data_IF_482769743452
#
_entry.id   IF_482769743452
#
_cell.length_a   1.000
_cell.length_b   1.000
_cell.length_c   1.000
_cell.angle_alpha   90.00
_cell.angle_beta   90.00
_cell.angle_gamma   90.00
#
_symmetry.space_group_name_H-M   'P 1'
#
loop_
_entity.id
_entity.type
_entity.pdbx_description
1 polymer ?
#
# COMPACT_ATOMS: atom_id res chain seq x y z
N UNK A 1 -6.82 -26.04 34.93
CA UNK A 1 -5.60 -26.07 34.54
C UNK A 1 -4.85 -24.35 33.34
N UNK A 2 -3.99 -23.51 34.36
CA UNK A 2 -3.50 -22.46 33.83
C UNK A 2 -4.42 -21.26 32.96
N UNK A 3 -4.36 -20.20 33.96
CA UNK A 3 -4.37 -18.88 33.33
C UNK A 3 -3.56 -18.40 33.11
N UNK A 4 -3.40 -17.52 32.01
CA UNK A 4 -2.34 -16.54 31.42
C UNK A 4 -2.58 -15.59 30.84
N UNK A 5 -2.59 -14.98 31.90
CA UNK A 5 -2.57 -13.20 31.60
C UNK A 5 -3.15 -12.38 31.05
N UNK A 6 -4.17 -11.80 31.36
CA UNK A 6 -4.58 -10.21 31.68
C UNK A 6 -3.52 -9.40 32.60
N UNK A 7 -2.94 -8.49 31.40
CA UNK A 7 -1.78 -7.95 32.16
C UNK A 7 -1.96 -6.66 31.04
N UNK A 8 -2.08 -5.27 32.10
CA UNK A 8 -1.47 -3.89 31.81
C UNK A 8 -2.90 -2.98 31.01
N UNK A 9 -4.06 -2.36 32.06
CA UNK A 9 -3.69 -1.54 32.96
C UNK A 9 -3.63 -0.59 31.89
N UNK A 10 -4.65 0.66 31.84
CA UNK A 10 -5.50 1.74 32.53
C UNK A 10 -4.00 2.58 33.70
N UNK A 11 -3.80 3.59 33.45
CA UNK A 11 -3.17 4.14 34.40
C UNK A 11 -3.20 5.60 33.87
N UNK A 12 -3.60 7.07 34.09
CA UNK A 12 -2.99 8.39 33.81
C UNK A 12 -4.26 9.15 33.14
N UNK A 13 -5.09 9.43 33.91
CA UNK A 13 -5.50 10.96 34.29
C UNK A 13 -4.60 11.86 35.32
N UNK A 14 -4.56 13.18 34.63
CA UNK A 14 -4.24 14.22 35.73
C UNK A 14 -5.26 15.16 35.30
N UNK A 15 -5.29 16.01 36.00
CA UNK A 15 -6.50 17.44 36.10
C UNK A 15 -5.81 18.29 35.54
N UNK A 16 -7.29 19.33 34.99
CA UNK A 16 -6.77 20.67 35.56
C UNK A 16 -6.04 21.77 34.73
N UNK A 17 -5.63 22.49 33.55
CA UNK A 17 -5.41 24.03 33.17
C UNK A 17 -6.46 24.74 32.34
N UNK A 18 -6.94 25.12 32.80
CA UNK A 18 -7.59 26.14 31.74
C UNK A 18 -7.05 27.17 31.82
N UNK A 19 -7.04 27.19 30.31
CA UNK A 19 -6.51 29.28 29.74
C UNK A 19 -6.99 29.00 28.59
N UNK A 20 -8.46 30.13 28.29
CA UNK A 20 -9.13 30.79 26.97
C UNK A 20 -7.60 30.96 26.17
N UNK A 21 -8.34 30.76 24.82
CA UNK A 21 -8.33 31.74 23.66
C UNK A 21 -8.64 30.98 22.38
N UNK A 22 -10.03 31.94 22.33
CA UNK A 22 -10.70 31.97 21.23
C UNK A 22 -9.65 32.27 20.09
N UNK A 23 -9.65 31.70 18.64
CA UNK A 23 -9.01 32.32 17.64
C UNK A 23 -9.26 31.56 16.50
N UNK A 24 -10.32 31.73 15.64
CA UNK A 24 -10.62 31.72 14.23
C UNK A 24 -10.73 30.18 13.40
N UNK A 25 -11.68 29.64 12.94
CA UNK A 25 -11.99 28.89 11.96
C UNK A 25 -11.16 29.43 11.16
N UNK A 26 -10.01 28.35 10.80
CA UNK A 26 -9.20 28.72 9.55
C UNK A 26 -10.20 28.06 8.15
N UNK A 27 -10.12 28.49 6.74
CA UNK A 27 -10.86 28.67 5.73
C UNK A 27 -10.36 26.81 5.61
N UNK A 28 -11.40 26.08 4.69
CA UNK A 28 -11.26 24.83 4.44
C UNK A 28 -10.38 24.77 2.83
N UNK A 29 -8.98 25.43 2.78
CA UNK A 29 -8.20 24.97 1.86
C UNK A 29 -8.38 23.25 1.45
N UNK A 30 -8.94 23.48 0.77
CA UNK A 30 -9.10 21.77 -0.39
C UNK A 30 -7.57 21.31 -0.53
N UNK A 31 -7.06 20.41 0.38
CA UNK A 31 -5.92 20.29 0.60
C UNK A 31 -5.92 18.83 -0.56
N UNK A 32 -5.03 19.55 -1.81
CA UNK A 32 -4.26 18.94 -3.41
C UNK A 32 -3.30 19.03 -2.45
N UNK A 33 -2.32 19.48 -1.75
CA UNK A 33 -1.22 19.42 -1.79
C UNK A 33 -0.51 17.78 -1.77
N UNK A 34 -1.12 17.17 -0.75
CA UNK A 34 -0.60 15.83 -0.46
C UNK A 34 -0.58 14.42 -1.83
N UNK A 35 -1.32 15.00 -2.78
CA UNK A 35 -1.41 14.42 -4.36
C UNK A 35 -0.55 14.71 -5.42
N UNK A 36 0.97 13.45 -5.70
CA UNK A 36 1.59 14.18 -7.15
C UNK A 36 1.52 13.35 -7.97
N UNK A 37 1.68 13.57 -9.05
CA UNK A 37 1.66 12.48 -10.34
C UNK A 37 3.08 13.12 -11.16
N UNK A 38 4.03 11.77 -10.72
CA UNK A 38 5.61 12.16 -11.25
C UNK A 38 6.06 11.33 -12.21
N UNK A 39 7.18 11.82 -13.38
CA UNK A 39 7.63 10.69 -14.15
C UNK A 39 8.73 9.77 -13.11
N UNK A 40 9.06 8.61 -13.23
CA UNK A 40 10.05 7.60 -12.92
C UNK A 40 11.46 8.46 -12.59
N UNK A 41 11.91 9.18 -13.85
CA UNK A 41 13.24 9.43 -14.38
C UNK A 41 13.13 11.15 -13.32
N UNK A 42 11.81 11.74 -13.03
CA UNK A 42 11.98 13.03 -12.14
C UNK A 42 12.23 12.79 -10.46
N UNK A 43 11.70 11.64 -9.66
CA UNK A 43 12.40 11.17 -8.72
C UNK A 43 13.68 10.78 -8.47
N UNK A 44 14.07 11.22 -7.05
CA UNK A 44 15.82 10.70 -6.40
C UNK A 44 16.26 9.34 -6.83
N UNK A 45 17.51 9.52 -7.73
CA UNK A 45 17.85 8.28 -7.38
C UNK A 45 17.80 6.95 -6.69
N UNK A 46 17.46 7.32 -5.65
CA UNK A 46 16.97 5.55 -4.47
C UNK A 46 15.89 5.47 -4.76
N UNK A 47 15.19 6.43 -4.81
CA UNK A 47 13.57 6.43 -5.10
C UNK A 47 13.49 5.52 -6.42
N UNK A 48 13.71 6.14 -7.15
CA UNK A 48 14.36 5.70 -8.65
C UNK A 48 14.19 3.86 -8.54
N UNK A 49 15.52 3.64 -7.67
CA UNK A 49 16.07 2.14 -7.32
C UNK A 49 15.12 1.44 -6.99
N UNK A 50 14.66 1.89 -5.62
CA UNK A 50 13.38 1.23 -5.27
C UNK A 50 12.33 0.50 -5.85
N UNK A 51 11.43 1.74 -6.81
CA UNK A 51 10.39 1.22 -7.45
C UNK A 51 10.97 0.23 -8.82
N UNK A 52 12.25 0.82 -9.60
CA UNK A 52 12.73 -0.40 -10.35
C UNK A 52 13.35 -1.39 -9.50
N UNK A 53 13.41 -2.13 -8.55
CA UNK A 53 13.28 -2.97 -8.06
C UNK A 53 12.19 -3.83 -7.58
N UNK A 54 11.31 -3.13 -7.35
CA UNK A 54 9.69 -3.61 -7.26
C UNK A 54 9.41 -4.43 -8.54
N UNK A 55 9.29 -3.23 -9.47
CA UNK A 55 8.71 -3.27 -10.73
C UNK A 55 10.01 -4.79 -11.23
N UNK A 56 10.86 -4.71 -11.01
CA UNK A 56 11.70 -6.13 -11.64
C UNK A 56 11.01 -7.63 -10.81
N UNK A 57 10.72 -7.05 -9.51
CA UNK A 57 10.10 -8.49 -8.82
C UNK A 57 9.04 -8.89 -9.44
N UNK A 58 8.08 -7.95 -9.92
CA UNK A 58 6.42 -8.12 -10.77
C UNK A 58 6.72 -8.89 -11.57
N UNK A 59 7.25 -8.39 -12.39
CA UNK A 59 7.53 -8.19 -14.33
C UNK A 59 8.01 -9.52 -14.38
N UNK A 60 9.29 -10.49 -13.48
CA UNK A 60 9.95 -11.32 -14.10
C UNK A 60 8.84 -12.91 -13.91
N UNK A 61 7.94 -12.20 -12.83
CA UNK A 61 6.66 -13.50 -13.23
C UNK A 61 5.91 -13.75 -14.14
N UNK A 62 5.83 -12.42 -14.54
CA UNK A 62 4.80 -12.26 -15.74
C UNK A 62 4.80 -12.97 -16.97
N UNK A 63 6.48 -13.38 -16.96
CA UNK A 63 7.23 -13.51 -18.13
C UNK A 63 6.97 -15.08 -18.47
N UNK A 64 7.22 -15.82 -17.07
CA UNK A 64 7.29 -17.09 -16.79
C UNK A 64 5.72 -17.92 -16.77
N UNK A 65 4.58 -16.86 -16.43
CA UNK A 65 3.51 -18.01 -15.85
C UNK A 65 2.30 -17.40 -16.60
N UNK A 66 1.31 -18.13 -17.47
CA UNK A 66 -0.13 -18.09 -18.09
C UNK A 66 -0.95 -17.73 -17.03
N UNK A 67 -0.54 -16.83 -16.11
CA UNK A 67 -1.81 -16.97 -14.63
C UNK A 67 -2.38 -15.66 -14.65
N UNK A 68 -3.90 -15.84 -14.46
CA UNK A 68 -4.23 -14.45 -14.84
C UNK A 68 -4.22 -14.32 -13.09
N UNK A 69 -3.66 -13.07 -12.76
CA UNK A 69 -3.42 -12.76 -11.01
C UNK A 69 -3.10 -10.92 -11.19
N UNK A 70 -3.19 -10.37 -10.16
CA UNK A 70 -2.40 -9.65 -9.66
C UNK A 70 -1.49 -9.71 -8.71
N UNK A 71 -0.17 -9.21 -9.48
CA UNK A 71 1.01 -9.43 -8.89
C UNK A 71 1.65 -7.67 -8.00
N UNK A 72 1.55 -7.83 -6.40
CA UNK A 72 1.92 -6.64 -6.12
C UNK A 72 3.10 -7.22 -5.07
N UNK A 73 4.23 -6.34 -5.19
CA UNK A 73 4.83 -5.54 -4.23
C UNK A 73 5.83 -4.38 -3.60
N UNK A 74 5.73 -4.70 -1.92
CA UNK A 74 5.96 -3.03 -1.11
C UNK A 74 7.27 -3.53 -0.97
N UNK A 75 8.07 -2.02 -0.79
CA UNK A 75 9.13 -2.05 0.23
C UNK A 75 8.43 -0.90 1.27
N UNK A 76 9.14 -0.66 2.42
CA UNK A 76 8.92 -0.14 3.49
C UNK A 76 10.63 0.26 3.70
N UNK A 77 10.97 1.23 3.92
CA UNK A 77 12.19 2.37 3.92
C UNK A 77 12.11 3.41 5.33
N UNK A 78 13.32 3.23 5.56
CA UNK A 78 13.35 3.85 6.85
C UNK A 78 14.72 4.04 7.42
N UNK A 79 14.95 5.22 7.85
CA UNK A 79 16.38 5.33 9.07
C UNK A 79 15.96 4.74 10.21
N UNK A 80 17.30 4.09 10.82
CA UNK A 80 17.65 3.88 12.29
C UNK A 80 17.41 5.09 13.06
N UNK A 81 16.11 5.22 13.56
CA UNK A 81 16.45 6.23 14.74
C UNK A 81 17.16 5.55 16.16
N UNK A 82 18.20 6.67 16.34
CA UNK A 82 19.26 5.84 17.00
C UNK A 82 18.81 6.69 19.31
N UNK A 83 17.84 6.36 18.99
CA UNK A 83 16.91 7.04 20.02
C UNK A 83 16.96 6.15 20.71
N UNK A 84 16.90 5.07 21.50
CA UNK A 84 16.61 4.49 22.71
C UNK A 84 17.36 3.16 22.93
N UNK A 85 18.11 2.71 22.19
CA UNK A 85 18.94 1.22 22.96
C UNK A 85 20.34 1.09 22.58
N UNK A 86 21.65 1.36 23.39
CA UNK A 86 22.62 1.01 23.24
C UNK A 86 23.61 0.97 22.44
N UNK A 87 24.88 1.85 22.62
CA UNK A 87 25.87 1.63 21.99
C UNK A 87 26.85 0.70 22.36
N UNK A 88 26.59 -0.46 21.30
CA UNK A 88 27.74 -1.58 21.72
C UNK A 88 28.06 -2.48 20.24
N UNK A 89 28.79 -2.57 19.89
CA UNK A 89 28.86 -3.18 18.81
C UNK A 89 28.94 -2.48 17.26
N UNK A 90 30.00 -2.01 16.94
CA UNK A 90 30.60 -1.57 15.75
C UNK A 90 30.44 -2.72 14.27
N UNK A 91 29.52 -2.17 14.01
CA UNK A 91 29.61 -3.01 12.44
C UNK A 91 28.72 -1.91 11.54
N UNK A 92 30.25 -0.84 10.98
CA UNK A 92 29.58 -0.23 10.36
C UNK A 92 29.62 -0.97 8.88
N UNK A 93 28.32 -0.57 8.46
CA UNK A 93 27.91 -0.73 6.86
C UNK A 93 25.86 -0.89 7.18
N UNK A 94 25.28 -0.08 7.19
CA UNK A 94 23.96 -0.33 7.04
C UNK A 94 22.57 -0.10 8.04
N UNK A 95 22.74 1.25 8.10
CA UNK A 95 21.86 1.97 9.24
C UNK A 95 20.60 2.14 8.35
N UNK A 96 20.38 1.70 7.26
CA UNK A 96 18.90 1.86 6.11
C UNK A 96 18.14 0.13 6.60
N UNK A 97 16.72 0.34 6.83
CA UNK A 97 15.67 -0.75 6.97
C UNK A 97 15.20 -0.27 5.77
N UNK A 98 15.44 -1.49 4.80
CA UNK A 98 14.64 -1.73 3.54
C UNK A 98 13.85 -3.16 3.73
N UNK A 99 12.72 -2.81 4.32
CA UNK A 99 11.79 -4.00 4.53
C UNK A 99 10.79 -4.64 3.01
N UNK A 100 11.17 -5.51 2.33
CA UNK A 100 10.16 -5.54 1.04
C UNK A 100 8.95 -7.35 1.70
N UNK A 101 8.01 -6.61 1.11
CA UNK A 101 6.90 -7.97 1.01
C UNK A 101 6.32 -8.21 -0.20
N UNK A 102 5.69 -8.99 -0.62
CA UNK A 102 4.98 -9.11 -1.92
C UNK A 102 3.45 -10.06 -1.04
N UNK A 103 2.80 -9.55 -2.15
CA UNK A 103 1.23 -10.48 -2.26
C UNK A 103 1.11 -12.07 -2.06
N UNK A 104 0.34 -12.73 -1.64
CA UNK A 104 0.28 -14.15 -1.87
C UNK A 104 -0.06 -14.86 -2.98
N UNK A 105 -0.49 -14.10 -3.95
CA UNK A 105 -0.86 -14.44 -5.62
C UNK A 105 1.07 -14.60 -5.82
N UNK A 106 2.22 -13.13 -5.90
CA UNK A 106 3.42 -13.34 -6.04
C UNK A 106 3.67 -14.14 -5.35
N UNK A 107 4.04 -14.48 -4.25
CA UNK A 107 4.49 -15.13 -3.18
C UNK A 107 4.60 -16.86 -3.99
N UNK A 108 2.76 -17.25 -3.81
CA UNK A 108 2.70 -18.48 -4.89
C UNK A 108 3.43 -18.83 -5.91
N UNK A 109 3.48 -17.95 -6.81
CA UNK A 109 4.19 -17.91 -8.43
C UNK A 109 6.04 -17.79 -7.94
N UNK A 110 6.82 -17.47 -7.45
CA UNK A 110 7.99 -17.45 -7.27
C UNK A 110 8.00 -19.02 -6.56
N UNK A 111 7.27 -19.64 -5.82
CA UNK A 111 7.41 -21.35 -5.39
C UNK A 111 6.63 -22.39 -5.80
N UNK A 112 6.84 -22.11 -7.67
CA UNK A 112 5.70 -22.94 -8.56
C UNK A 112 4.02 -23.46 -7.39
N UNK A 113 3.51 -22.43 -7.24
CA UNK A 113 2.07 -22.91 -6.89
C UNK A 113 2.21 -23.35 -5.04
N UNK A 114 3.49 -23.74 -4.79
CA UNK A 114 3.79 -24.45 -3.14
C UNK A 114 4.27 -23.46 -2.52
N UNK A 115 3.20 -23.75 -1.15
CA UNK A 115 3.49 -22.47 -0.21
C UNK A 115 3.65 -23.15 1.19
N UNK A 116 4.30 -22.94 1.71
CA UNK A 116 4.64 -23.23 3.19
C UNK A 116 3.36 -23.01 3.93
N UNK A 117 2.85 -23.91 4.78
CA UNK A 117 1.92 -24.39 5.62
C UNK A 117 2.08 -22.64 6.35
N UNK A 118 0.81 -22.04 7.07
CA UNK A 118 1.24 -21.22 8.24
C UNK A 118 1.80 -20.03 7.29
N UNK A 119 1.82 -19.89 5.91
CA UNK A 119 2.86 -18.60 5.40
C UNK A 119 1.44 -17.33 5.87
N UNK A 120 1.55 -15.91 5.92
CA UNK A 120 0.60 -15.29 6.19
C UNK A 120 0.35 -14.94 4.26
N UNK A 121 -1.58 -14.93 3.98
CA UNK A 121 -2.12 -14.49 3.21
C UNK A 121 -2.53 -13.32 3.42
N UNK A 122 -1.03 -12.12 3.67
CA UNK A 122 -1.43 -11.26 3.08
C UNK A 122 -1.45 -10.40 2.26
N UNK A 123 -1.76 -8.32 2.25
CA UNK A 123 -1.24 -7.92 1.26
C UNK A 123 0.02 -7.76 1.14
N UNK A 124 0.84 -7.17 0.12
CA UNK A 124 2.56 -6.99 -0.19
C UNK A 124 2.92 -6.23 1.17
N UNK A 125 2.19 -4.97 1.74
CA UNK A 125 1.91 -3.87 2.39
C UNK A 125 1.72 -4.35 3.87
N UNK A 126 1.07 -5.26 4.12
CA UNK A 126 1.65 -6.23 5.56
C UNK A 126 2.38 -7.16 5.61
N UNK A 127 3.15 -7.58 4.88
CA UNK A 127 3.93 -8.28 4.52
C UNK A 127 5.24 -7.38 4.78
N UNK A 128 5.02 -6.83 4.15
CA UNK A 128 6.71 -5.57 4.12
C UNK A 128 7.02 -4.95 5.84
N UNK A 129 5.44 -4.63 6.33
CA UNK A 129 5.69 -3.98 7.70
C UNK A 129 5.83 -5.26 8.76
N UNK A 130 5.24 -6.56 8.69
CA UNK A 130 5.73 -7.37 9.13
C UNK A 130 7.45 -7.76 8.83
N UNK A 131 7.80 -7.89 7.58
CA UNK A 131 9.00 -7.78 7.89
C UNK A 131 10.05 -6.49 8.42
N UNK A 132 9.65 -5.47 8.59
CA UNK A 132 9.96 -4.55 9.33
C UNK A 132 10.16 -4.95 10.96
N UNK A 133 9.32 -4.96 11.30
CA UNK A 133 8.95 -5.36 12.91
C UNK A 133 10.04 -6.23 13.31
N UNK A 134 9.61 -7.58 12.33
CA UNK A 134 10.52 -8.70 12.89
C UNK A 134 12.15 -8.96 12.55
N UNK A 135 12.48 -7.62 11.62
CA UNK A 135 13.94 -7.13 11.95
C UNK A 135 14.25 -6.08 12.75
N UNK A 136 13.33 -5.99 13.76
CA UNK A 136 13.62 -4.97 15.28
C UNK A 136 13.48 -3.39 15.00
N UNK A 137 12.71 -2.93 13.71
CA UNK A 137 13.02 -1.85 13.18
C UNK A 137 11.32 -0.62 14.10
N UNK A 138 11.33 -0.05 14.21
CA UNK A 138 10.29 0.68 15.15
C UNK A 138 9.43 1.14 13.41
N UNK A 139 8.20 0.75 14.19
CA UNK A 139 7.03 1.30 12.28
C UNK A 139 6.97 2.94 12.23
N UNK A 140 7.82 3.47 13.52
CA UNK A 140 7.80 5.08 13.39
C UNK A 140 9.13 5.64 12.76
N UNK A 141 10.29 4.49 12.51
CA UNK A 141 10.88 4.64 11.93
C UNK A 141 11.14 4.57 10.19
N UNK A 142 10.08 4.28 9.85
CA UNK A 142 9.83 4.10 7.78
C UNK A 142 9.18 5.38 7.48
N UNK A 143 9.50 5.83 6.68
CA UNK A 143 9.95 7.23 6.02
C UNK A 143 8.98 7.25 4.49
N UNK A 144 9.57 5.72 3.95
CA UNK A 144 9.10 6.05 2.93
C UNK A 144 8.34 4.07 2.53
N UNK A 145 7.21 4.24 1.67
CA UNK A 145 6.78 2.88 1.21
C UNK A 145 6.45 3.35 -0.43
N UNK A 146 7.32 2.69 -0.75
CA UNK A 146 7.12 2.17 -2.12
C UNK A 146 6.44 0.79 -2.65
N UNK A 147 4.82 1.14 -3.78
CA UNK A 147 3.79 -0.13 -3.97
C UNK A 147 3.83 -0.12 -5.61
N UNK A 148 4.34 -1.14 -5.89
CA UNK A 148 4.36 -1.87 -7.58
C UNK A 148 3.34 -3.13 -7.31
N UNK A 149 2.39 -2.65 -8.65
CA UNK A 149 1.33 -4.19 -8.79
C UNK A 149 1.51 -3.71 -10.85
N UNK A 150 0.81 -5.38 -10.62
CA UNK A 150 0.76 -5.69 -12.23
C UNK A 150 0.08 -6.32 -12.15
N UNK A 151 -0.99 -6.64 -13.44
CA UNK A 151 -1.92 -7.12 -13.68
C UNK A 151 -1.55 -7.81 -14.77
N UNK A 152 -1.97 -9.77 -14.54
CA UNK A 152 -1.76 -10.08 -15.62
C UNK A 152 -2.90 -10.54 -16.29
N UNK A 153 -3.78 -9.99 -17.55
CA UNK A 153 -4.80 -10.44 -18.27
C UNK A 153 -4.04 -11.38 -18.91
N UNK A 154 -4.68 -12.68 -19.40
CA UNK A 154 -3.86 -13.28 -20.77
C UNK A 154 -5.49 -12.93 -21.70
N UNK A 155 -4.67 -12.71 -22.58
CA UNK A 155 -5.82 -12.50 -23.59
C UNK A 155 -6.31 -13.48 -24.03
N UNK A 156 -7.78 -13.15 -23.82
CA UNK A 156 -8.68 -14.79 -23.97
C UNK A 156 -8.38 -15.18 -25.12
N UNK A 157 -8.04 -16.13 -25.62
CA UNK A 157 -7.95 -16.80 -26.34
C UNK A 157 -9.65 -17.53 -27.03
N UNK A 158 -10.22 -16.19 -27.75
CA UNK A 158 -12.02 -16.46 -27.82
C UNK A 158 -12.04 -15.29 -28.85
N UNK A 159 -11.91 -13.74 -28.66
CA UNK A 159 -12.33 -12.54 -29.45
C UNK A 159 -11.90 -13.36 -30.73
N UNK A 160 -12.52 -13.81 -31.51
CA UNK A 160 -12.82 -14.83 -32.73
C UNK A 160 -14.17 -15.00 -33.00
N UNK A 161 -14.99 -13.23 -33.03
CA UNK A 161 -16.52 -13.71 -33.23
C UNK A 161 -16.95 -12.19 -33.75
N UNK A 162 -17.89 -12.34 -34.49
CA UNK A 162 -18.92 -11.05 -34.54
C UNK A 162 -18.09 -9.49 -34.95
N UNK A 163 -17.86 -10.09 -36.34
CA UNK A 163 -18.45 -8.27 -36.79
C UNK A 163 -19.64 -9.25 -37.60
N UNK A 164 -20.38 -8.60 -37.95
CA UNK A 164 -22.02 -8.47 -38.60
C UNK A 164 -22.61 -9.69 -36.86
N UNK A 165 -24.22 -9.21 -36.55
CA UNK A 165 -24.99 -8.64 -37.33
C UNK A 165 -25.97 -9.39 -37.13
N UNK A 166 -27.35 -8.89 -35.88
CA UNK A 166 -28.39 -8.97 -36.16
C UNK A 166 -29.34 -10.81 -35.61
N UNK A 167 -30.64 -10.68 -35.33
CA UNK A 167 -31.31 -11.20 -35.32
C UNK A 167 -31.94 -12.69 -34.38
N UNK A 168 -32.42 -12.55 -32.95
CA UNK A 168 -33.51 -13.15 -32.47
C UNK A 168 -33.77 -14.65 -32.48
N UNK A 169 -33.93 -15.47 -31.57
CA UNK A 169 -35.27 -16.04 -30.78
C UNK A 169 -34.60 -17.04 -29.86
N UNK A 170 -35.16 -17.34 -29.24
CA UNK A 170 -35.48 -18.38 -28.19
C UNK A 170 -35.12 -18.27 -26.62
N UNK A 171 -36.40 -18.41 -25.94
CA UNK A 171 -36.80 -18.11 -24.53
C UNK A 171 -36.57 -19.37 -24.21
N UNK A 172 -36.18 -19.76 -22.96
CA UNK A 172 -36.92 -19.77 -21.41
C UNK A 172 -36.18 -19.62 -20.38
N UNK A 173 -36.31 -19.23 -19.26
CA UNK A 173 -36.39 -19.47 -17.80
C UNK A 173 -36.26 -18.57 -16.97
N UNK A 174 -37.18 -18.10 -15.71
CA UNK A 174 -37.55 -17.51 -15.12
C UNK A 174 -37.12 -17.78 -13.82
N UNK A 175 -36.21 -16.84 -12.72
CA UNK A 175 -35.62 -16.50 -11.62
C UNK A 175 -35.16 -15.14 -11.01
N UNK A 176 -35.79 -14.98 -10.23
CA UNK A 176 -35.76 -13.24 -9.60
C UNK A 176 -35.12 -13.17 -8.99
N UNK A 177 -34.22 -12.16 -8.83
CA UNK A 177 -33.38 -11.49 -7.55
C UNK A 177 -32.55 -11.15 -7.31
N UNK A 178 -32.68 -9.63 -7.50
CA UNK A 178 -31.62 -8.62 -6.22
C UNK A 178 -30.35 -8.17 -7.07
N UNK A 179 -30.22 -6.76 -7.51
CA UNK A 179 -29.26 -5.81 -7.68
C UNK A 179 -28.28 -5.75 -7.08
N UNK A 180 -27.22 -6.61 -8.02
CA UNK A 180 -26.25 -6.55 -7.98
C UNK A 180 -25.43 -5.30 -8.80
N UNK A 181 -25.23 -4.34 -7.81
CA UNK A 181 -24.01 -3.17 -8.09
C UNK A 181 -22.36 -3.85 -8.66
N UNK A 182 -22.62 -4.05 -10.59
CA UNK A 182 -21.48 -4.39 -10.70
C UNK A 182 -20.60 -3.04 -11.09
N UNK A 183 -19.76 -2.86 -9.63
CA UNK A 183 -18.80 -1.74 -9.66
C UNK A 183 -17.34 -2.10 -9.00
N UNK A 184 -17.23 -3.48 -9.21
CA UNK A 184 -16.29 -3.44 -8.36
C UNK A 184 -14.91 -4.65 -9.24
N UNK A 185 -15.19 -4.69 -10.56
CA UNK A 185 -14.19 -4.77 -11.25
C UNK A 185 -13.66 -4.25 -11.47
N UNK A 186 -12.38 -3.21 -11.08
CA UNK A 186 -11.07 -2.71 -11.36
C UNK A 186 -9.91 -3.47 -11.12
N UNK A 187 -9.78 -4.23 -11.90
CA UNK A 187 -8.80 -5.10 -11.97
C UNK A 187 -7.32 -4.33 -12.83
N UNK A 188 -6.79 -3.83 -11.50
CA UNK A 188 -5.43 -3.22 -12.35
C UNK A 188 -4.99 -1.60 -11.54
N UNK A 189 -5.87 -1.61 -10.37
CA UNK A 189 -5.48 -0.70 -10.29
C UNK A 189 -4.10 -0.83 -9.03
N UNK A 190 -2.91 0.12 -8.99
CA UNK A 190 -2.16 -0.36 -8.03
C UNK A 190 -2.20 0.70 -6.97
N UNK A 191 -3.23 0.23 -5.53
CA UNK A 191 -3.52 1.03 -4.52
C UNK A 191 -3.38 0.78 -3.22
N UNK A 192 -3.34 0.62 -1.98
CA UNK A 192 -3.20 0.11 -0.78
C UNK A 192 -4.71 -0.13 -0.79
N UNK A 193 -5.56 -2.13 -0.12
CA UNK A 193 -6.77 -1.76 0.10
C UNK A 193 -6.86 -1.07 1.34
N UNK A 194 -8.02 -1.23 1.49
CA UNK A 194 -8.58 -0.29 2.77
C UNK A 194 -8.27 -0.51 4.23
N UNK A 195 -7.97 -1.99 3.88
CA UNK A 195 -6.88 -2.45 5.91
C UNK A 195 -5.58 -2.06 6.01
N UNK A 196 -4.74 -2.06 4.55
CA UNK A 196 -3.59 -1.55 4.25
C UNK A 196 -3.10 0.19 4.36
N UNK A 197 -4.10 0.82 4.02
CA UNK A 197 -4.02 2.01 4.24
C UNK A 197 -4.58 2.62 5.56
N UNK A 198 -5.01 1.73 6.25
CA UNK A 198 -5.46 1.96 7.99
C UNK A 198 -4.28 2.09 8.08
N UNK A 199 -3.50 0.96 8.35
CA UNK A 199 -2.25 0.62 8.73
C UNK A 199 -1.04 1.78 8.53
N UNK A 200 -0.96 1.61 7.15
CA UNK A 200 0.12 3.25 6.90
C UNK A 200 -0.19 4.48 7.48
N UNK A 201 -1.60 4.61 7.51
CA UNK A 201 -2.43 5.95 8.44
C UNK A 201 -2.20 5.76 9.42
N UNK A 202 -2.44 4.60 10.18
CA UNK A 202 -1.57 4.45 12.02
C UNK A 202 0.26 4.58 12.32
N UNK A 203 0.65 4.35 11.12
CA UNK A 203 2.12 4.50 11.00
C UNK A 203 2.31 5.94 11.03
N UNK A 204 1.44 6.71 9.89
CA UNK A 204 2.00 8.01 9.60
C UNK A 204 1.63 8.80 11.04
N UNK A 205 0.70 8.55 11.82
CA UNK A 205 -0.08 9.01 13.14
C UNK A 205 1.41 8.80 14.15
N UNK A 206 1.52 7.83 14.28
CA UNK A 206 2.73 7.27 15.43
C UNK A 206 4.01 8.29 15.18
N UNK A 207 4.01 8.77 13.58
CA UNK A 207 5.44 9.12 13.11
C UNK A 207 5.25 10.56 13.81
N UNK A 208 4.54 11.14 14.01
CA UNK A 208 3.85 12.44 14.19
C UNK A 208 3.65 12.63 15.84
N UNK A 209 3.47 11.61 16.48
CA UNK A 209 3.37 11.10 17.88
C UNK A 209 4.62 10.95 18.53
N UNK A 210 5.62 11.06 17.94
CA UNK A 210 7.12 10.85 18.19
C UNK A 210 7.48 11.60 17.91
N UNK A 211 7.26 12.84 17.33
CA UNK A 211 7.97 14.57 16.51
C UNK A 211 8.53 13.55 15.46
N UNK A 212 9.01 12.79 14.97
CA UNK A 212 9.81 12.25 13.80
C UNK A 212 8.83 13.66 12.53
N UNK A 213 9.53 14.12 11.83
CA UNK A 213 9.20 15.58 11.01
C UNK A 213 8.94 15.05 9.53
N UNK A 214 8.06 15.89 9.03
CA UNK A 214 7.49 15.50 7.91
C UNK A 214 6.56 14.35 7.63
N UNK A 215 5.86 13.84 6.52
CA UNK A 215 4.70 12.98 5.98
C UNK A 215 5.43 11.64 6.26
N UNK A 216 4.83 10.75 6.04
CA UNK A 216 4.89 9.19 5.71
C UNK A 216 4.80 9.78 4.16
N UNK A 217 5.52 9.34 3.16
CA UNK A 217 6.09 9.13 1.54
C UNK A 217 5.22 7.89 1.38
N UNK A 218 4.38 7.71 0.26
CA UNK A 218 3.84 6.59 -0.10
C UNK A 218 4.04 6.86 -1.92
N UNK A 219 5.25 6.46 -2.46
CA UNK A 219 5.24 5.88 -4.10
C UNK A 219 4.35 4.76 -4.30
N UNK A 220 3.52 4.82 -5.42
CA UNK A 220 2.23 4.05 -5.92
C UNK A 220 2.84 4.36 -7.42
N UNK A 221 3.46 3.06 -7.96
CA UNK A 221 4.10 3.21 -9.56
C UNK A 221 2.81 2.74 -10.14
N UNK A 222 2.69 3.24 -11.70
CA UNK A 222 1.28 2.85 -12.23
C UNK A 222 1.86 2.95 -14.19
N UNK A 223 1.27 1.59 -14.59
CA UNK A 223 1.67 0.96 -15.93
C UNK A 223 1.59 1.96 -16.99
N UNK A 224 0.63 3.45 -17.12
CA UNK A 224 0.04 4.08 -17.67
C UNK A 224 -0.62 5.00 -17.06
N UNK A 225 -1.12 6.18 -17.95
CA UNK A 225 -1.17 7.56 -17.22
C UNK A 225 -2.52 7.14 -16.36
N UNK A 226 -3.77 6.15 -17.38
CA UNK A 226 -5.16 6.41 -17.01
C UNK A 226 -4.88 5.26 -15.91
N UNK A 227 -4.01 4.54 -15.62
CA UNK A 227 -3.85 3.86 -14.12
C UNK A 227 -3.71 4.83 -13.04
N UNK A 228 -2.35 5.72 -13.56
CA UNK A 228 -2.06 6.80 -12.51
C UNK A 228 -2.92 8.08 -12.08
N UNK A 229 -4.21 8.36 -13.09
CA UNK A 229 -5.32 9.34 -12.85
C UNK A 229 -6.28 8.27 -11.60
N UNK A 230 -6.56 6.91 -11.61
CA UNK A 230 -7.36 6.77 -10.76
C UNK A 230 -6.34 5.74 -9.63
N UNK A 231 -5.22 5.94 -9.45
CA UNK A 231 -4.78 5.78 -8.71
C UNK A 231 -4.71 7.62 -7.14
N UNK A 232 -4.60 7.70 -8.07
CA UNK A 232 -4.96 9.48 -7.93
C UNK A 232 -5.98 9.75 -7.19
N UNK A 233 -7.38 9.50 -7.71
CA UNK A 233 -8.62 9.20 -7.64
C UNK A 233 -8.86 8.99 -6.09
N UNK A 234 -8.27 7.27 -6.05
CA UNK A 234 -7.80 6.57 -4.80
C UNK A 234 -7.97 7.22 -3.59
N UNK A 235 -6.57 7.56 -3.63
CA UNK A 235 -5.55 8.65 -2.89
C UNK A 235 -6.17 9.78 -2.53
N UNK A 236 -7.10 10.88 -3.09
CA UNK A 236 -7.85 11.77 -2.93
C UNK A 236 -9.31 11.38 -1.62
N UNK A 237 -9.96 10.38 -2.33
CA UNK A 237 -11.06 9.99 -1.66
C UNK A 237 -10.08 9.50 -0.07
N UNK A 238 -9.31 8.95 -0.10
CA UNK A 238 -8.18 8.60 1.27
C UNK A 238 -7.86 9.92 2.19
N UNK A 239 -7.75 10.72 1.87
CA UNK A 239 -6.64 11.83 2.17
C UNK A 239 -8.00 12.63 2.77
N UNK A 240 -9.26 12.62 2.07
CA UNK A 240 -10.22 13.49 2.31
C UNK A 240 -10.56 13.01 3.50
N UNK A 241 -10.36 12.00 4.19
CA UNK A 241 -11.14 11.57 5.43
C UNK A 241 -10.63 12.09 6.40
N UNK A 242 -11.45 12.29 7.30
CA UNK A 242 -10.93 13.15 8.72
C UNK A 242 -10.88 12.35 10.02
N UNK A 243 -9.70 11.95 10.76
CA UNK A 243 -8.69 13.30 10.42
C UNK A 243 -7.51 12.72 9.60
N UNK A 244 -6.84 14.13 8.46
CA UNK A 244 -6.55 13.53 7.07
C UNK A 244 -5.04 12.75 8.18
N UNK A 245 -4.44 11.50 7.64
CA UNK A 245 -3.53 11.46 7.89
C UNK A 245 -2.37 11.98 7.39
N UNK A 246 -0.79 12.18 7.70
CA UNK A 246 0.36 12.77 7.67
C UNK A 246 0.98 11.86 6.40
N UNK A 247 0.29 11.70 5.62
CA UNK A 247 0.89 10.65 4.40
C UNK A 247 0.50 11.88 3.06
N UNK A 248 2.10 12.01 2.43
CA UNK A 248 1.74 12.27 1.17
C UNK A 248 1.93 11.09 -0.05
N UNK A 249 1.40 11.02 -0.87
CA UNK A 249 1.47 10.47 -1.90
C UNK A 249 1.75 10.63 -3.39
N UNK A 250 2.94 10.24 -3.67
CA UNK A 250 3.56 10.29 -5.15
C UNK A 250 2.77 8.92 -6.24
N UNK A 251 2.00 9.26 -7.50
CA UNK A 251 2.16 8.53 -8.00
C UNK A 251 2.80 8.74 -9.47
N UNK A 252 3.36 6.84 -9.01
CA UNK A 252 5.21 7.15 -10.17
C UNK A 252 4.42 6.62 -11.57
N UNK A 253 4.40 7.32 -12.78
CA UNK A 253 4.45 7.05 -14.02
C UNK A 253 5.39 6.35 -14.85
N UNK A 254 5.82 5.38 -15.55
CA UNK A 254 7.03 4.85 -16.68
C UNK A 254 6.92 6.69 -17.71
N UNK A 255 8.20 6.99 -17.52
CA UNK A 255 8.34 8.08 -18.45
C UNK A 255 8.61 7.62 -19.68
#
# INVERSE_FOLDING_TARGET
MCRVVDAMARIWTPHSCTSVQQRHAAPHALTTDNIHIRRLSSLRPHQQHHLWRLCQLVTGVTESLSGKGTFVACSVVGGRSQTRCSPSLGLNSGNELCATGVNYALHRSFNAGKTLKGILRGCAEQNALGVAAASGHCYTSINDVYLCAVTCSTPSEGDVSAACGHVCSGEVHKGSGEVSDADASCSGVAFPCAECWRNLSSVAVMRREEGVVGPLNLFVYAQSEASALRSASIAQKNLTARPAPPIDVTVVISG
#
